data_IF_187827989756
#
_entry.id   IF_187827989756
#
_cell.length_a   1.000
_cell.length_b   1.000
_cell.length_c   1.000
_cell.angle_alpha   90.00
_cell.angle_beta   90.00
_cell.angle_gamma   90.00
#
_symmetry.space_group_name_H-M   'P 1'
#
loop_
_entity.id
_entity.type
_entity.pdbx_description
1 polymer ?
#
# COMPACT_ATOMS: atom_id res chain seq x y z
N UNK A 1 30.62 15.58 -13.78
CA UNK A 1 29.89 15.13 -12.36
C UNK A 1 28.63 16.35 -13.20
N UNK A 2 27.69 15.42 -13.38
CA UNK A 2 26.18 16.14 -13.83
C UNK A 2 25.05 15.44 -12.53
N UNK A 3 24.63 16.38 -11.80
CA UNK A 3 23.77 15.96 -10.89
C UNK A 3 22.49 16.19 -11.30
N UNK A 4 21.55 15.35 -11.67
CA UNK A 4 20.45 15.07 -12.31
C UNK A 4 19.30 15.48 -10.86
N UNK A 5 19.11 16.15 -10.58
CA UNK A 5 18.06 16.87 -9.37
C UNK A 5 16.76 16.98 -10.13
N UNK A 6 15.94 15.75 -9.73
CA UNK A 6 14.46 15.82 -10.66
C UNK A 6 14.19 16.97 -9.69
N UNK A 7 13.89 17.57 -9.92
CA UNK A 7 12.55 18.66 -9.51
C UNK A 7 11.07 18.01 -9.41
N UNK A 8 10.92 17.66 -8.49
CA UNK A 8 9.47 17.05 -8.70
C UNK A 8 8.47 18.46 -8.14
N UNK A 9 8.01 19.20 -9.06
CA UNK A 9 7.25 20.22 -8.82
C UNK A 9 5.97 19.79 -8.26
N UNK A 10 6.08 20.18 -7.24
CA UNK A 10 5.03 19.86 -6.10
C UNK A 10 3.84 20.62 -6.99
N UNK A 11 2.51 19.23 -6.76
CA UNK A 11 1.02 19.79 -7.70
C UNK A 11 0.73 20.89 -6.98
N UNK A 12 -0.02 21.92 -8.03
CA UNK A 12 -0.84 23.29 -7.10
C UNK A 12 -2.03 22.98 -6.54
N UNK A 13 -2.16 23.62 -5.56
CA UNK A 13 -3.04 23.00 -4.44
C UNK A 13 -4.15 22.95 -4.76
N UNK A 14 -5.33 22.04 -4.86
CA UNK A 14 -6.78 21.70 -5.13
C UNK A 14 -6.82 21.59 -6.42
N UNK A 15 -5.94 20.70 -7.22
CA UNK A 15 -6.34 20.42 -8.54
C UNK A 15 -5.84 19.05 -8.88
N UNK A 16 -6.08 18.33 -10.41
CA UNK A 16 -6.03 17.00 -10.77
C UNK A 16 -4.46 16.68 -10.11
N UNK A 17 -4.26 15.51 -9.60
CA UNK A 17 -2.97 14.75 -9.45
C UNK A 17 -2.28 13.94 -10.14
N UNK A 18 -1.50 13.74 -10.89
CA UNK A 18 -1.06 12.71 -11.53
C UNK A 18 0.27 11.96 -11.13
N UNK A 19 0.07 11.06 -10.96
CA UNK A 19 1.14 9.71 -9.98
C UNK A 19 1.54 8.84 -10.90
N UNK A 20 2.45 8.87 -11.48
CA UNK A 20 3.36 7.93 -12.14
C UNK A 20 3.82 6.75 -11.36
N UNK A 21 3.67 5.88 -11.79
CA UNK A 21 3.99 4.49 -10.93
C UNK A 21 3.39 4.44 -9.18
N UNK A 22 2.36 4.69 -9.31
CA UNK A 22 1.36 4.90 -7.85
C UNK A 22 1.54 3.29 -7.11
N UNK A 23 1.60 2.11 -7.70
CA UNK A 23 1.89 0.80 -7.11
C UNK A 23 3.27 0.68 -7.08
N UNK A 24 4.50 1.05 -6.94
CA UNK A 24 5.66 1.62 -6.20
C UNK A 24 5.50 2.19 -5.74
N UNK A 25 5.15 3.64 -5.64
CA UNK A 25 5.21 4.40 -4.46
C UNK A 25 4.61 3.77 -3.14
N UNK A 26 3.33 3.12 -3.33
CA UNK A 26 2.83 2.15 -2.19
C UNK A 26 3.38 1.16 -1.91
N UNK A 27 4.17 0.16 -2.54
CA UNK A 27 4.69 -1.20 -2.44
C UNK A 27 6.06 -0.70 -1.29
N UNK A 28 6.68 0.60 -1.45
CA UNK A 28 7.73 0.99 -1.29
C UNK A 28 7.36 1.92 -0.06
N UNK A 29 6.24 1.94 0.63
CA UNK A 29 5.85 2.99 1.90
C UNK A 29 5.20 2.01 2.52
N UNK A 30 6.26 2.04 4.18
CA UNK A 30 6.32 0.90 5.14
C UNK A 30 4.66 1.17 6.13
N UNK A 31 4.35 2.73 5.43
CA UNK A 31 3.26 2.82 6.81
C UNK A 31 1.80 2.44 6.23
N UNK A 32 0.92 2.79 7.68
CA UNK A 32 -0.09 2.01 7.36
C UNK A 32 -0.75 2.83 6.76
N UNK A 33 -0.87 4.03 6.83
CA UNK A 33 -1.55 5.09 6.15
C UNK A 33 -1.10 6.14 5.76
N UNK A 34 -0.83 6.28 4.61
CA UNK A 34 -0.30 7.90 4.21
C UNK A 34 -1.08 8.29 2.98
N UNK A 35 -1.42 9.83 3.41
CA UNK A 35 -2.42 10.84 2.53
C UNK A 35 -1.19 11.33 1.63
N UNK A 36 -1.33 10.67 0.31
CA UNK A 36 -0.91 11.38 -0.90
C UNK A 36 -1.58 12.98 -1.59
N UNK A 37 -2.72 12.50 -1.31
CA UNK A 37 -3.49 14.04 -2.33
C UNK A 37 -4.70 13.99 -1.29
N UNK A 38 -4.87 15.81 -1.22
CA UNK A 38 -5.99 15.56 -0.83
C UNK A 38 -6.37 16.75 -2.00
N UNK A 39 -7.87 16.71 -2.47
CA UNK A 39 -8.64 17.07 -3.51
C UNK A 39 -9.61 18.01 -2.89
N UNK A 40 -10.47 19.06 -3.48
CA UNK A 40 -11.78 19.49 -2.57
C UNK A 40 -12.64 18.29 -2.21
N UNK A 41 -13.10 17.33 -2.83
CA UNK A 41 -14.04 16.26 -2.96
C UNK A 41 -13.64 14.54 -2.83
N UNK A 42 -12.41 14.48 -2.84
CA UNK A 42 -11.67 13.66 -2.88
C UNK A 42 -10.44 13.31 -1.89
N UNK A 43 -10.15 12.08 -1.40
CA UNK A 43 -8.96 11.74 -0.64
C UNK A 43 -8.35 10.57 -1.05
N UNK A 44 -6.72 10.86 -1.85
CA UNK A 44 -6.08 9.99 -1.73
C UNK A 44 -5.14 9.43 -0.83
N UNK A 45 -5.18 8.06 -0.53
CA UNK A 45 -4.65 7.54 0.72
C UNK A 45 -4.02 6.06 -0.07
N UNK A 46 -2.72 5.87 0.61
CA UNK A 46 -2.36 4.58 0.22
C UNK A 46 -2.08 4.10 1.67
N UNK A 47 -2.33 2.87 1.92
CA UNK A 47 -2.20 1.75 2.75
C UNK A 47 -1.58 0.12 3.13
N UNK A 48 -0.52 0.11 3.65
CA UNK A 48 0.34 -0.70 4.33
C UNK A 48 -0.34 -1.39 4.91
N UNK A 49 -0.97 -2.98 4.91
CA UNK A 49 -1.56 -3.43 6.22
C UNK A 49 -0.63 -4.79 6.42
N UNK A 50 0.25 -4.64 7.33
CA UNK A 50 0.72 -5.84 7.86
C UNK A 50 0.12 -7.14 7.72
N UNK A 51 0.69 -8.13 8.19
CA UNK A 51 0.42 -9.59 7.88
C UNK A 51 -0.19 -9.77 9.34
N UNK A 52 -1.76 -10.43 9.47
CA UNK A 52 -2.36 -10.00 10.55
C UNK A 52 -2.73 -8.62 10.96
N UNK A 53 -2.78 -8.00 10.65
CA UNK A 53 -3.05 -6.60 10.43
C UNK A 53 -4.30 -6.32 10.74
N UNK A 54 -5.56 -5.36 11.38
CA UNK A 54 -6.61 -5.12 10.77
C UNK A 54 -6.71 -3.45 10.19
N UNK A 55 -8.11 -3.50 9.32
CA UNK A 55 -7.96 -1.80 8.85
C UNK A 55 -8.52 -1.27 10.30
N UNK A 56 -9.48 -1.97 11.24
CA UNK A 56 -10.57 -1.74 12.01
C UNK A 56 -12.24 -1.82 10.98
N UNK A 57 -12.87 -1.58 12.02
CA UNK A 57 -14.32 -1.22 11.62
C UNK A 57 -14.68 0.21 11.57
N UNK A 58 -14.81 0.57 10.52
CA UNK A 58 -14.82 2.18 10.29
C UNK A 58 -16.52 2.67 9.35
N UNK A 59 -17.19 3.41 10.02
CA UNK A 59 -18.65 3.77 9.32
C UNK A 59 -18.36 5.34 8.71
N UNK A 60 -18.07 5.36 7.28
CA UNK A 60 -17.89 6.69 7.09
C UNK A 60 -19.61 7.05 5.98
N UNK A 61 -20.18 8.32 6.50
CA UNK A 61 -21.12 9.06 5.82
C UNK A 61 -20.96 9.49 4.19
N UNK A 62 -19.03 9.07 3.44
CA UNK A 62 -19.03 9.30 2.25
C UNK A 62 -18.31 7.82 1.88
N UNK A 63 -18.45 7.89 0.41
CA UNK A 63 -18.27 6.75 -0.35
C UNK A 63 -16.83 6.31 -0.10
N UNK A 64 -16.17 5.22 -0.21
CA UNK A 64 -14.76 5.17 -0.28
C UNK A 64 -14.74 3.69 -0.76
N UNK A 65 -13.64 3.98 -2.06
CA UNK A 65 -13.47 3.02 -3.04
C UNK A 65 -11.96 2.23 -2.58
N UNK A 66 -12.02 1.29 -2.26
CA UNK A 66 -10.51 0.04 -1.93
C UNK A 66 -9.92 -0.12 -3.24
N UNK A 67 -9.12 -0.03 -3.20
CA UNK A 67 -8.15 -0.75 -4.94
C UNK A 67 -6.78 -2.03 -3.97
N UNK A 68 -6.82 -2.74 -4.21
CA UNK A 68 -5.70 -4.17 -3.57
C UNK A 68 -5.04 -4.36 -4.47
N UNK A 69 -3.83 -4.03 -5.00
CA UNK A 69 -2.95 -4.37 -6.01
C UNK A 69 -1.72 -5.74 -5.21
N UNK A 70 -1.39 -5.61 -4.34
CA UNK A 70 -0.35 -7.07 -3.55
C UNK A 70 -1.19 -7.43 -2.57
N UNK A 71 -0.96 -9.22 -2.59
CA UNK A 71 -1.19 -9.66 -1.52
C UNK A 71 -0.73 -10.78 -1.32
N UNK A 72 0.21 -11.01 0.04
CA UNK A 72 0.67 -11.75 0.64
C UNK A 72 0.24 -12.83 1.21
N UNK A 73 -0.10 -14.24 0.39
CA UNK A 73 0.10 -15.27 1.20
C UNK A 73 0.49 -15.75 2.27
N UNK A 74 0.22 -15.89 3.81
CA UNK A 74 1.17 -16.84 4.83
C UNK A 74 1.00 -18.57 4.23
N UNK A 75 1.93 -19.04 3.53
CA UNK A 75 2.23 -20.65 3.16
C UNK A 75 2.56 -20.48 4.53
N UNK A 76 1.90 -21.26 5.26
CA UNK A 76 2.12 -22.46 6.23
C UNK A 76 2.41 -23.23 5.99
N UNK A 77 3.71 -23.80 5.61
CA UNK A 77 4.08 -25.35 4.95
C UNK A 77 4.66 -26.64 6.10
N UNK A 78 3.91 -27.16 6.58
CA UNK A 78 3.86 -28.23 7.63
C UNK A 78 4.65 -28.84 6.78
N UNK A 79 6.13 -28.52 7.37
CA UNK A 79 7.17 -30.15 6.98
C UNK A 79 7.09 -30.82 7.81
N UNK A 80 5.88 -32.07 7.09
CA UNK A 80 6.05 -33.34 7.72
C UNK A 80 7.47 -34.25 7.68
N UNK A 81 8.44 -34.20 9.26
CA UNK A 81 9.14 -35.04 9.14
C UNK A 81 8.84 -36.43 8.97
N UNK A 82 9.63 -36.98 7.84
CA UNK A 82 9.24 -38.69 7.68
C UNK A 82 10.02 -39.13 8.94
N UNK A 83 9.44 -39.93 9.58
CA UNK A 83 9.83 -40.81 10.52
C UNK A 83 10.55 -42.11 9.66
N UNK A 84 11.68 -42.20 9.97
CA UNK A 84 12.15 -43.58 9.94
C UNK A 84 11.75 -43.81 10.22
N UNK A 85 11.10 -45.69 9.83
CA UNK A 85 10.55 -47.15 9.59
C UNK A 85 11.56 -47.85 9.63
N UNK A 86 12.63 -47.81 10.73
CA UNK A 86 13.08 -48.89 10.52
C UNK A 86 12.84 -50.10 12.08
N UNK A 87 11.98 -51.53 11.11
CA UNK A 87 11.50 -52.38 11.82
C UNK A 87 12.20 -53.50 10.49
#
# INVERSE_FOLDING_TARGET
MASRSGTQASPPAKKMAYFPKLESQAADSPDFRRVLWTGEHSQLVIMTIPVDGEIGEEVHTVDQHLFFYEWVRQSHCCRRRKGSERR
#
